data_IF_982216366958
#
_entry.id   IF_982216366958
#
_cell.length_a   1.000
_cell.length_b   1.000
_cell.length_c   1.000
_cell.angle_alpha   90.00
_cell.angle_beta   90.00
_cell.angle_gamma   90.00
#
_symmetry.space_group_name_H-M   'P 1'
#
loop_
_entity.id
_entity.type
_entity.pdbx_description
1 polymer ?
#
# COMPACT_ATOMS: atom_id res chain seq x y z
N UNK A 1 0.00 13.65 -2.50
CA UNK A 1 0.95 13.87 -2.54
C UNK A 1 1.09 15.11 -3.69
N UNK A 2 1.72 16.07 -3.51
CA UNK A 2 1.79 17.32 -4.29
C UNK A 2 2.80 17.38 -5.30
N UNK A 3 4.49 17.63 -4.38
CA UNK A 3 5.21 17.05 -5.25
C UNK A 3 6.51 16.50 -4.48
N UNK A 4 7.48 15.52 -5.62
CA UNK A 4 8.28 14.83 -5.19
C UNK A 4 9.50 14.94 -6.29
N UNK A 5 10.85 14.73 -5.83
CA UNK A 5 11.34 14.45 -6.68
C UNK A 5 12.28 13.22 -7.54
N UNK A 6 12.37 13.52 -8.48
CA UNK A 6 13.23 12.63 -9.31
C UNK A 6 13.72 11.15 -8.62
N UNK A 7 14.48 11.24 -7.75
CA UNK A 7 15.29 10.76 -6.70
C UNK A 7 13.97 10.02 -6.15
N UNK A 8 12.73 10.30 -5.24
CA UNK A 8 12.33 9.85 -4.52
C UNK A 8 11.47 8.56 -4.78
N UNK A 9 11.36 7.91 -3.58
CA UNK A 9 10.43 6.92 -3.34
C UNK A 9 10.01 6.75 -2.49
N UNK A 10 8.70 5.70 -2.35
CA UNK A 10 7.71 5.53 -1.50
C UNK A 10 7.56 4.22 -1.33
N UNK A 11 7.01 3.32 0.04
CA UNK A 11 6.95 2.32 0.59
C UNK A 11 5.89 1.81 1.33
N UNK A 12 5.63 0.47 1.60
CA UNK A 12 4.35 0.32 2.83
C UNK A 12 4.92 -0.62 3.26
N UNK A 13 6.03 -0.74 4.19
CA UNK A 13 6.93 -1.45 5.22
C UNK A 13 6.04 -2.31 6.33
N UNK A 14 5.29 -1.83 6.65
CA UNK A 14 4.77 -2.04 8.00
C UNK A 14 3.91 -3.40 7.94
N UNK A 15 3.73 -4.16 6.98
CA UNK A 15 3.34 -5.32 7.29
C UNK A 15 4.58 -6.25 7.52
N UNK A 16 5.99 -5.88 6.93
CA UNK A 16 7.48 -6.00 7.77
C UNK A 16 7.86 -6.19 8.70
N UNK A 17 6.78 -5.36 9.53
CA UNK A 17 7.45 -5.45 11.15
C UNK A 17 5.69 -5.27 12.08
N UNK A 18 5.13 -6.26 11.23
CA UNK A 18 3.95 -6.86 12.47
C UNK A 18 2.76 -6.07 12.32
N UNK A 19 2.71 -4.92 12.05
CA UNK A 19 1.30 -4.15 11.53
C UNK A 19 0.91 -3.50 10.46
N UNK A 20 -0.48 -2.92 10.14
CA UNK A 20 -0.51 -2.48 8.67
C UNK A 20 -0.07 -1.30 8.51
N UNK A 21 -0.39 -0.78 7.17
CA UNK A 21 -0.26 0.65 6.64
C UNK A 21 -0.87 1.80 7.28
N UNK A 22 -0.99 2.24 8.35
CA UNK A 22 -1.81 3.27 8.88
C UNK A 22 -1.70 5.06 8.50
N UNK A 23 -2.28 6.11 9.22
CA UNK A 23 -2.61 7.32 8.64
C UNK A 23 -3.11 7.71 7.32
N UNK A 24 -3.90 6.72 6.92
CA UNK A 24 -4.58 6.80 5.71
C UNK A 24 -4.09 7.01 4.69
N UNK A 25 -2.44 6.08 4.77
CA UNK A 25 -2.24 5.53 3.43
C UNK A 25 -2.35 4.64 2.57
N UNK A 26 -2.86 3.62 3.15
CA UNK A 26 -3.80 2.48 2.35
C UNK A 26 -4.76 3.38 1.54
N UNK A 27 -5.81 3.84 2.44
CA UNK A 27 -7.01 4.85 1.68
C UNK A 27 -6.65 5.79 0.72
N UNK A 28 -5.63 6.87 0.56
CA UNK A 28 -5.22 7.57 -0.14
C UNK A 28 -4.51 6.91 -1.67
N UNK A 29 -3.91 5.80 -1.44
CA UNK A 29 -3.14 4.88 -2.84
C UNK A 29 -4.80 4.42 -3.08
N UNK A 30 -5.19 3.64 -2.50
CA UNK A 30 -6.70 3.02 -2.87
C UNK A 30 -7.41 3.93 -4.05
N UNK A 31 -8.01 4.73 -3.34
CA UNK A 31 -8.06 6.45 -4.57
C UNK A 31 -7.43 6.69 -5.71
N UNK A 32 -6.33 6.51 -5.65
CA UNK A 32 -5.65 6.50 -6.57
C UNK A 32 -5.23 5.44 -7.81
N UNK A 33 -5.20 4.09 -7.47
CA UNK A 33 -5.05 3.27 -8.06
C UNK A 33 -5.73 1.96 -7.89
N UNK A 34 -6.71 2.15 -7.40
CA UNK A 34 -8.07 1.04 -7.43
C UNK A 34 -7.28 0.15 -5.83
N UNK A 35 -8.40 -0.65 -5.22
CA UNK A 35 -8.31 -1.89 -4.14
C UNK A 35 -6.96 -2.94 -4.82
N UNK A 36 -6.94 -3.34 -5.37
CA UNK A 36 -6.35 -3.98 -5.94
C UNK A 36 -4.81 -3.96 -6.00
N UNK A 37 -4.35 -2.90 -6.95
CA UNK A 37 -3.11 -2.00 -6.57
C UNK A 37 -2.63 -1.86 -5.38
N UNK A 38 -3.53 -0.94 -4.74
CA UNK A 38 -3.48 -0.85 -3.16
C UNK A 38 -2.71 -1.97 -2.12
N UNK A 39 -3.61 -2.82 -2.69
CA UNK A 39 -2.86 -4.39 -1.53
C UNK A 39 -1.94 -4.65 -1.97
N UNK A 40 -1.26 -4.77 -3.42
CA UNK A 40 0.10 -5.16 -4.10
C UNK A 40 1.14 -4.37 -3.12
N UNK A 41 1.10 -3.03 -3.05
CA UNK A 41 2.00 -1.89 -2.40
C UNK A 41 1.52 -2.72 -0.91
N UNK A 42 0.55 -2.62 -0.24
CA UNK A 42 0.83 -2.57 1.65
C UNK A 42 0.80 -4.03 2.02
N UNK A 43 0.68 -4.92 1.05
CA UNK A 43 1.15 -6.00 1.36
C UNK A 43 3.07 -6.85 0.98
N UNK A 44 3.16 -5.97 -0.42
CA UNK A 44 4.77 -6.43 -0.24
C UNK A 44 5.62 -5.35 0.34
N UNK A 45 4.99 -4.31 0.18
CA UNK A 45 5.99 -3.29 1.14
C UNK A 45 6.79 -2.67 -0.55
N UNK A 46 6.49 -3.02 -1.77
CA UNK A 46 6.78 -3.01 -2.85
C UNK A 46 7.01 -1.28 -2.90
N UNK A 47 8.53 -1.14 -3.75
CA UNK A 47 9.20 0.80 -3.98
C UNK A 47 8.22 0.79 -5.12
N UNK A 48 7.63 1.98 -4.88
CA UNK A 48 6.89 2.71 -6.18
C UNK A 48 7.99 4.13 -6.09
N UNK A 49 8.56 4.14 -7.27
CA UNK A 49 9.46 5.12 -7.56
C UNK A 49 8.90 6.28 -8.30
N UNK A 50 9.38 7.50 -7.73
CA UNK A 50 8.20 8.82 -8.00
C UNK A 50 8.27 8.89 -9.87
N UNK A 51 8.71 8.73 -10.74
CA UNK A 51 7.88 8.17 -11.76
C UNK A 51 6.53 7.60 -11.66
N UNK A 52 7.00 6.57 -11.13
CA UNK A 52 6.12 5.57 -11.05
C UNK A 52 4.50 6.08 -10.24
N UNK A 53 4.99 6.60 -8.92
CA UNK A 53 4.50 7.68 -8.09
C UNK A 53 3.31 8.33 -9.00
N UNK A 54 3.82 9.33 -10.12
CA UNK A 54 3.48 10.25 -10.97
C UNK A 54 2.72 9.73 -11.76
N UNK A 55 2.80 8.76 -12.88
CA UNK A 55 1.91 7.86 -13.45
C UNK A 55 0.76 7.25 -12.61
N UNK A 56 1.04 6.76 -11.60
CA UNK A 56 -0.08 6.77 -10.67
C UNK A 56 -1.52 7.65 -10.55
N UNK A 57 -0.49 8.75 -10.40
CA UNK A 57 -1.05 9.79 -9.76
C UNK A 57 -1.07 10.37 -8.71
N UNK A 58 -0.48 9.44 -7.83
CA UNK A 58 0.32 9.84 -6.23
C UNK A 58 0.48 11.10 -6.06
N UNK A 59 1.52 11.49 -7.05
CA UNK A 59 2.29 12.61 -7.21
C UNK A 59 1.56 13.02 -8.17
N UNK A 60 1.43 14.27 -7.86
CA UNK A 60 0.97 15.78 -8.76
C UNK A 60 2.19 16.22 -9.74
N UNK A 61 3.26 16.35 -8.76
CA UNK A 61 4.18 17.23 -9.82
C UNK A 61 5.64 16.60 -9.42
N UNK A 62 6.69 16.30 -10.16
CA UNK A 62 7.95 15.85 -10.43
C UNK A 62 8.34 17.05 -10.13
N UNK A 63 9.49 18.06 -9.23
CA UNK A 63 10.17 18.90 -9.22
C UNK A 63 11.60 18.40 -8.84
N UNK A 64 12.67 19.22 -9.08
CA UNK A 64 13.99 19.28 -8.43
C UNK A 64 14.12 19.58 -6.74
N UNK A 65 14.86 19.20 -6.08
CA UNK A 65 14.98 19.59 -4.60
C UNK A 65 14.50 20.93 -4.29
N UNK A 66 15.32 21.91 -5.19
CA UNK A 66 15.49 23.28 -4.63
C UNK A 66 13.39 24.19 -5.05
N UNK A 67 13.14 23.14 -5.87
CA UNK A 67 11.76 23.83 -6.31
C UNK A 67 10.49 23.28 -5.58
N UNK A 68 11.06 22.18 -4.83
CA UNK A 68 10.04 22.10 -3.65
C UNK A 68 8.82 22.71 -3.40
N UNK A 69 9.17 23.73 -2.44
CA UNK A 69 8.47 24.98 -1.76
C UNK A 69 7.77 25.96 -2.91
N UNK A 70 8.17 26.43 -3.76
CA UNK A 70 7.68 26.98 -4.49
C UNK A 70 6.22 26.10 -5.84
N UNK A 71 7.02 24.80 -5.58
CA UNK A 71 5.46 24.01 -6.29
C UNK A 71 4.99 24.04 -4.98
N UNK A 72 4.91 23.06 -3.84
CA UNK A 72 3.94 23.51 -3.17
C UNK A 72 2.85 24.60 -2.88
N UNK A 73 3.73 26.17 -2.94
CA UNK A 73 3.41 27.06 -2.91
C UNK A 73 2.25 27.55 -3.90
N UNK A 74 2.48 26.86 -5.40
CA UNK A 74 2.00 27.52 -6.60
C UNK A 74 0.57 26.64 -6.58
N UNK A 75 0.98 25.21 -6.46
CA UNK A 75 -0.20 23.62 -6.33
C UNK A 75 -1.28 24.38 -4.83
N UNK A 76 -0.84 25.24 -4.28
CA UNK A 76 -1.75 25.45 -2.68
C UNK A 76 -2.65 26.93 -3.44
N UNK A 77 -1.85 27.52 -4.31
CA UNK A 77 -2.48 28.66 -4.71
C UNK A 77 -3.46 28.41 -5.67
N UNK A 78 -3.13 27.20 -6.59
CA UNK A 78 -3.94 26.85 -7.69
C UNK A 78 -5.85 26.07 -6.97
N UNK A 79 -5.25 26.15 -5.65
CA UNK A 79 -6.57 25.25 -5.62
C UNK A 79 -6.48 23.75 -5.54
N UNK A 80 -7.15 22.95 -4.94
CA UNK A 80 -7.42 21.30 -5.50
C UNK A 80 -7.30 21.44 -6.87
N UNK A 81 -6.13 20.40 -7.42
CA UNK A 81 -6.33 20.23 -9.09
C UNK A 81 -6.79 18.76 -8.60
N UNK A 82 -8.04 18.90 -9.81
CA UNK A 82 -8.70 17.59 -9.84
C UNK A 82 -9.06 16.76 -8.69
N UNK A 83 -10.54 16.01 -8.38
CA UNK A 83 -10.70 14.82 -7.90
C UNK A 83 -10.05 13.91 -8.31
N UNK A 84 -10.25 12.53 -7.41
CA UNK A 84 -9.41 11.60 -7.29
C UNK A 84 -9.77 11.04 -8.43
N UNK A 85 -9.53 10.87 -10.08
CA UNK A 85 -9.77 10.18 -10.83
C UNK A 85 -9.27 9.11 -11.23
N UNK A 86 -9.71 8.07 -11.38
CA UNK A 86 -9.25 6.93 -11.84
C UNK A 86 -8.16 6.97 -13.26
N UNK A 87 -7.47 6.55 -12.96
CA UNK A 87 -6.93 6.46 -14.37
C UNK A 87 -6.32 5.29 -14.71
N UNK A 88 -6.40 5.04 -15.73
CA UNK A 88 -5.58 3.64 -16.51
C UNK A 88 -4.52 3.35 -15.76
N UNK A 89 -4.17 2.12 -15.30
CA UNK A 89 -3.11 2.02 -14.80
C UNK A 89 -2.18 1.46 -16.24
N UNK A 90 -1.12 2.02 -15.78
CA UNK A 90 0.26 1.71 -16.28
C UNK A 90 0.56 0.34 -16.84
N UNK A 91 0.58 -0.38 -18.05
CA UNK A 91 1.04 -1.96 -17.92
C UNK A 91 1.43 -2.77 -17.49
N UNK A 92 2.31 -2.04 -16.28
CA UNK A 92 3.42 -2.62 -16.04
C UNK A 92 3.25 -3.05 -14.80
N UNK A 93 1.66 -2.44 -14.08
CA UNK A 93 1.03 -2.60 -13.04
C UNK A 93 0.11 -3.27 -13.06
N UNK A 94 -1.07 -3.49 -14.28
CA UNK A 94 -2.24 -4.53 -14.61
C UNK A 94 -1.91 -6.26 -14.07
N UNK A 95 -0.28 -6.62 -14.35
CA UNK A 95 -0.53 -7.98 -13.92
C UNK A 95 -0.61 -8.03 -12.58
N UNK A 96 0.15 -7.42 -11.48
CA UNK A 96 -0.06 -7.17 -10.15
C UNK A 96 -1.65 -6.77 -9.56
N UNK A 97 -1.95 -5.74 -10.55
CA UNK A 97 -3.86 -5.66 -10.08
C UNK A 97 -4.47 -6.85 -10.11
N UNK A 98 -4.26 -7.64 -11.48
CA UNK A 98 -5.07 -8.91 -11.28
C UNK A 98 -4.97 -9.81 -10.54
N UNK A 99 -3.41 -9.88 -10.20
CA UNK A 99 -3.18 -10.96 -9.05
C UNK A 99 -3.70 -10.62 -7.42
N UNK A 100 -4.06 -9.00 -7.43
CA UNK A 100 -4.81 -8.85 -6.11
C UNK A 100 -6.08 -8.75 -6.12
N UNK A 101 -6.78 -9.49 -7.27
CA UNK A 101 -8.51 -8.98 -7.48
C UNK A 101 -8.86 -9.76 -6.73
N UNK A 102 -10.30 -9.61 -6.33
CA UNK A 102 -11.44 -10.42 -5.78
C UNK A 102 -11.10 -11.79 -5.41
N UNK A 103 -11.34 -13.20 -5.71
CA UNK A 103 -10.87 -14.49 -4.84
C UNK A 103 -9.44 -14.87 -4.57
N UNK A 104 -8.72 -13.92 -5.91
CA UNK A 104 -7.22 -14.44 -6.56
C UNK A 104 -6.44 -13.53 -4.76
N UNK A 105 -6.67 -12.95 -4.25
CA UNK A 105 -6.08 -12.04 -2.94
C UNK A 105 -6.26 -12.92 -1.90
N UNK A 106 -7.36 -13.71 -1.81
CA UNK A 106 -7.60 -15.06 -0.53
C UNK A 106 -7.42 -16.44 -1.05
N UNK A 107 -6.75 -16.18 -2.09
CA UNK A 107 -5.73 -17.35 -2.42
C UNK A 107 -4.10 -17.10 -2.07
N UNK A 108 -3.71 -15.92 -2.44
CA UNK A 108 -2.53 -15.55 -1.70
C UNK A 108 -2.34 -15.34 -0.60
N UNK A 109 -3.29 -15.31 0.22
CA UNK A 109 -3.26 -14.56 1.82
C UNK A 109 -3.20 -16.70 2.08
N UNK A 110 -3.70 -17.07 1.85
CA UNK A 110 -3.92 -18.42 2.21
C UNK A 110 -2.51 -19.10 1.62
N UNK A 111 -1.65 -19.11 0.94
CA UNK A 111 0.12 -19.25 0.50
C UNK A 111 0.05 -20.06 -0.93
N UNK A 112 -0.82 -20.05 -1.73
CA UNK A 112 -1.23 -20.57 -2.64
C UNK A 112 -1.48 -19.50 -3.69
N UNK A 113 -0.99 -20.24 -5.12
CA UNK A 113 -0.80 -19.18 -6.51
C UNK A 113 -2.29 -19.52 -7.35
N UNK A 114 -2.91 -18.35 -7.07
CA UNK A 114 -4.24 -17.89 -7.97
C UNK A 114 -4.13 -19.06 -9.30
N UNK A 115 -5.53 -19.83 -9.78
CA UNK A 115 -5.53 -20.47 -10.95
C UNK A 115 -5.35 -19.13 -11.86
N UNK A 116 -5.04 -19.30 -13.08
CA UNK A 116 -4.67 -18.74 -14.11
C UNK A 116 -3.51 -17.79 -13.88
N UNK A 117 -2.66 -17.50 -13.01
CA UNK A 117 -1.85 -16.56 -12.66
C UNK A 117 -0.82 -16.40 -13.94
N UNK A 118 -0.14 -15.63 -14.12
CA UNK A 118 1.44 -15.76 -14.25
C UNK A 118 2.41 -16.37 -13.17
N UNK A 119 2.91 -17.73 -13.07
CA UNK A 119 3.39 -18.44 -12.35
C UNK A 119 4.51 -17.73 -11.61
N UNK A 120 5.37 -17.08 -12.77
CA UNK A 120 6.41 -16.33 -11.98
C UNK A 120 6.98 -15.23 -11.18
N UNK A 121 5.45 -14.48 -11.33
CA UNK A 121 4.76 -12.95 -10.86
C UNK A 121 4.07 -13.76 -9.60
N UNK A 122 3.36 -15.13 -9.19
CA UNK A 122 3.05 -15.22 -8.19
C UNK A 122 3.47 -16.06 -7.13
N UNK A 123 4.71 -16.97 -7.53
CA UNK A 123 5.95 -17.36 -7.40
C UNK A 123 6.69 -16.06 -6.16
N UNK A 124 7.20 -15.71 -7.20
CA UNK A 124 7.92 -13.92 -6.56
C UNK A 124 7.21 -13.43 -5.49
N UNK A 125 5.46 -12.78 -5.66
CA UNK A 125 4.68 -12.75 -4.57
C UNK A 125 4.73 -13.50 -3.32
N UNK A 126 4.67 -14.91 -3.57
CA UNK A 126 4.16 -15.51 -2.68
C UNK A 126 5.15 -15.51 -1.26
N UNK A 127 6.71 -15.59 -2.13
CA UNK A 127 7.88 -15.27 -1.62
C UNK A 127 8.16 -14.26 -0.51
N UNK A 128 7.50 -13.01 -1.12
CA UNK A 128 7.52 -11.72 -0.56
C UNK A 128 6.38 -11.87 0.76
N UNK A 129 5.27 -12.42 0.88
CA UNK A 129 4.25 -12.50 1.23
C UNK A 129 4.33 -13.55 2.69
N UNK A 130 5.50 -14.35 2.44
CA UNK A 130 6.00 -15.76 3.30
C UNK A 130 6.25 -14.41 4.83
N UNK A 131 7.12 -13.24 4.70
CA UNK A 131 7.89 -12.44 5.31
C UNK A 131 6.77 -11.29 6.16
N UNK A 132 6.03 -11.61 5.62
CA UNK A 132 4.89 -10.22 6.33
C UNK A 132 4.34 -10.96 7.67
N UNK A 133 3.59 -10.20 8.29
CA UNK A 133 2.99 -10.83 9.53
C UNK A 133 1.34 -10.88 9.02
N UNK A 134 1.43 -12.39 8.93
CA UNK A 134 -0.13 -12.75 8.33
C UNK A 134 -1.30 -12.12 9.49
N UNK A 135 -1.56 -11.21 10.15
CA UNK A 135 -2.86 -10.86 10.90
C UNK A 135 -2.49 -9.53 10.14
N UNK A 136 -1.32 -8.73 9.90
CA UNK A 136 -1.36 -7.82 9.75
C UNK A 136 -1.72 -7.32 8.10
N UNK A 137 -1.41 -8.76 7.04
CA UNK A 137 -2.23 -8.69 5.73
C UNK A 137 -3.81 -8.94 5.82
N UNK A 138 -4.04 -9.68 6.59
CA UNK A 138 -5.58 -9.85 6.69
C UNK A 138 -6.28 -8.73 7.36
N UNK A 139 -5.76 -7.91 8.12
CA UNK A 139 -6.31 -6.82 8.63
C UNK A 139 -6.29 -6.00 7.40
N UNK A 140 -4.88 -5.47 6.87
CA UNK A 140 -5.25 -4.75 5.82
C UNK A 140 -5.73 -4.65 4.45
N UNK A 141 -6.35 -6.43 4.42
CA UNK A 141 -7.13 -6.51 3.09
C UNK A 141 -8.53 -5.66 3.81
N UNK A 142 -9.22 -6.58 5.09
CA UNK A 142 -10.31 -6.03 4.83
C UNK A 142 -10.63 -4.61 5.45
N UNK A 143 -9.51 -3.65 5.59
CA UNK A 143 -9.45 -2.37 5.51
C UNK A 143 -9.39 -1.85 4.15
N UNK A 144 -8.97 -1.88 3.23
CA UNK A 144 -8.76 -1.48 2.15
C UNK A 144 -10.08 -1.78 1.30
N UNK A 145 -10.40 -3.25 1.61
CA UNK A 145 -11.60 -3.84 1.14
C UNK A 145 -13.09 -3.11 1.65
N UNK A 146 -12.93 -2.33 3.15
CA UNK A 146 -14.35 -1.56 3.30
C UNK A 146 -13.92 -0.26 3.08
N UNK A 147 -12.78 0.26 3.26
CA UNK A 147 -12.31 1.46 2.94
C UNK A 147 -13.44 1.81 1.56
N UNK A 148 -13.66 1.35 0.24
CA UNK A 148 -13.74 1.30 -1.03
C UNK A 148 -14.60 2.70 -1.12
N UNK A 149 -15.52 2.34 -0.51
CA UNK A 149 -16.82 2.89 -0.90
C UNK A 149 -17.10 3.95 0.04
N UNK A 150 -16.00 4.10 0.77
CA UNK A 150 -16.92 5.34 1.87
C UNK A 150 -16.19 6.68 2.03
N UNK A 151 -16.67 7.24 2.95
CA UNK A 151 -16.34 9.00 3.05
C UNK A 151 -15.05 8.87 3.35
N UNK A 152 -14.46 10.40 3.18
CA UNK A 152 -12.88 10.52 3.54
C UNK A 152 -12.80 9.53 5.47
N UNK A 153 -13.56 10.21 6.23
CA UNK A 153 -13.90 10.77 7.39
C UNK A 153 -13.87 8.94 7.92
N UNK A 154 -14.88 8.33 7.54
CA UNK A 154 -15.28 7.15 7.72
C UNK A 154 -14.29 6.05 7.59
N UNK A 155 -13.68 6.13 6.54
CA UNK A 155 -12.42 5.18 5.86
C UNK A 155 -11.70 5.35 6.74
N UNK A 156 -11.38 6.70 7.07
CA UNK A 156 -10.22 6.91 8.57
C UNK A 156 -10.68 6.42 9.81
N UNK A 157 -11.91 6.03 10.10
CA UNK A 157 -12.32 5.63 11.02
C UNK A 157 -12.42 4.52 11.34
N UNK A 158 -12.85 3.62 10.01
CA UNK A 158 -12.64 2.48 10.05
C UNK A 158 -11.54 1.98 9.90
N UNK A 159 -10.37 2.51 9.92
CA UNK A 159 -8.63 2.28 10.42
C UNK A 159 -8.59 2.30 11.68
N UNK A 160 -8.37 3.58 12.34
CA UNK A 160 -8.29 3.66 13.40
C UNK A 160 -9.18 2.64 14.68
N UNK A 161 -10.47 2.36 14.01
CA UNK A 161 -11.01 1.08 14.63
C UNK A 161 -10.18 -0.28 14.91
N UNK A 162 -8.92 -0.55 13.93
CA UNK A 162 -8.29 -1.50 13.44
C UNK A 162 -7.29 -1.40 14.57
N UNK A 163 -6.60 -0.66 15.20
CA UNK A 163 -5.21 -0.35 16.07
C UNK A 163 -4.85 -1.30 17.06
N UNK A 164 -6.13 -1.05 17.70
CA UNK A 164 -5.81 -1.88 19.18
C UNK A 164 -5.78 -3.56 18.42
N UNK A 165 -6.15 -3.92 18.05
CA UNK A 165 -6.24 -5.66 17.30
C UNK A 165 -4.96 -5.67 16.76
N UNK A 166 -4.58 -4.49 16.06
CA UNK A 166 -3.15 -4.82 15.50
C UNK A 166 -2.04 -5.05 16.74
N UNK A 167 -2.03 -4.10 17.42
CA UNK A 167 -0.76 -3.74 18.21
C UNK A 167 -0.75 -4.46 19.69
N UNK A 168 -2.13 -5.44 19.98
CA UNK A 168 -2.02 -6.61 20.65
C UNK A 168 -1.52 -7.54 20.39
N UNK A 169 -1.59 -8.20 18.73
CA UNK A 169 -0.75 -9.41 18.48
C UNK A 169 0.74 -9.29 19.10
N UNK A 170 1.32 -10.76 18.97
CA UNK A 170 2.64 -10.92 19.01
C UNK A 170 3.49 -10.67 18.08
N UNK A 171 2.72 -10.92 17.30
CA UNK A 171 3.85 -10.14 15.68
C UNK A 171 4.19 -9.00 15.18
N UNK A 172 2.88 -7.89 16.08
CA UNK A 172 3.33 -6.56 16.56
C UNK A 172 4.65 -6.24 17.32
N UNK A 173 4.14 -7.36 18.67
CA UNK A 173 5.54 -6.95 19.23
C UNK A 173 6.89 -7.43 19.25
N UNK A 174 6.79 -8.58 18.07
CA UNK A 174 7.61 -9.32 17.31
C UNK A 174 8.65 -8.50 16.67
N UNK A 175 7.61 -7.75 15.62
CA UNK A 175 8.39 -7.09 14.54
C UNK A 175 8.75 -5.51 14.93
N UNK A 176 8.02 -5.04 16.00
CA UNK A 176 8.59 -3.66 16.81
C UNK A 176 9.61 -3.98 17.02
N UNK A 177 9.81 -4.64 18.14
CA UNK A 177 10.85 -5.15 18.66
C UNK A 177 12.28 -5.24 18.30
N UNK A 178 12.36 -5.67 16.48
CA UNK A 178 13.08 -6.53 16.19
C UNK A 178 13.77 -5.32 14.97
N UNK A 179 13.15 -4.59 14.68
CA UNK A 179 13.60 -2.90 13.53
C UNK A 179 14.65 -3.03 13.74
N UNK A 180 15.59 -3.04 12.92
CA UNK A 180 16.77 -2.18 12.69
C UNK A 180 17.71 -3.42 13.18
N UNK A 181 17.93 -4.81 14.24
CA UNK A 181 18.07 -5.78 14.34
C UNK A 181 18.31 -7.26 14.14
N UNK A 182 17.50 -7.15 13.51
CA UNK A 182 17.22 -8.75 13.01
C UNK A 182 15.84 -9.29 11.98
N UNK A 183 15.40 -10.31 11.46
CA UNK A 183 14.21 -10.48 10.64
C UNK A 183 13.42 -11.07 11.99
N UNK A 184 12.26 -10.23 11.81
CA UNK A 184 11.04 -10.76 12.74
C UNK A 184 10.71 -12.65 12.28
N UNK A 185 10.23 -12.97 13.25
CA UNK A 185 9.45 -14.72 13.23
C UNK A 185 8.10 -14.28 13.37
N UNK A 186 7.51 -14.13 12.61
CA UNK A 186 5.99 -13.67 12.73
C UNK A 186 5.47 -15.38 12.42
N UNK A 187 4.15 -15.44 13.76
CA UNK A 187 3.20 -16.75 14.12
C UNK A 187 2.16 -16.36 13.84
N UNK A 188 1.40 -15.39 13.34
CA UNK A 188 0.16 -15.15 12.86
C UNK A 188 -0.67 -15.37 14.24
N UNK A 189 -0.23 -14.90 15.56
CA UNK A 189 -1.03 -14.21 16.89
C UNK A 189 -1.03 -13.16 17.14
#
# INVERSE_FOLDING_TARGET
>A
TIAATSAGSMAFPETGIGIFPGLGGMLRTTRHVGPELAKYFAFTGAYISAADAQALGIVTRLVEPAAVEAAIRDLAAQGRPDKYRPRELPAKFKPFAELFSGAAVATLLSGKAPAGANAELAAKVLKTLGFKAPVALRIANEIIDRQAGLAMRDAVEAELGRLAEIFETADALEGLSTVGRRRPEFKGQ
#
